data_IF_174559464533
#
_entry.id   IF_174559464533
#
_cell.length_a   1.000
_cell.length_b   1.000
_cell.length_c   1.000
_cell.angle_alpha   90.00
_cell.angle_beta   90.00
_cell.angle_gamma   90.00
#
_symmetry.space_group_name_H-M   'P 1'
#
loop_
_entity.id
_entity.type
_entity.pdbx_description
1 polymer ?
#
# COMPACT_ATOMS: atom_id res chain seq x y z
N UNK A 1 -20.35 -1.63 24.43
CA UNK A 1 -19.73 -0.84 23.54
C UNK A 1 -17.94 -0.88 23.00
N UNK A 2 -18.01 -2.23 22.11
CA UNK A 2 -16.57 -3.16 21.95
C UNK A 2 -15.66 -1.98 21.28
N UNK A 3 -14.15 -1.76 21.50
CA UNK A 3 -13.30 -1.45 21.21
C UNK A 3 -12.76 -1.38 19.43
N UNK A 4 -12.88 -0.53 18.53
CA UNK A 4 -12.49 -1.15 17.44
C UNK A 4 -11.23 -2.10 17.02
N UNK A 5 -10.47 -2.12 18.15
CA UNK A 5 -9.39 -3.55 18.39
C UNK A 5 -10.26 -4.87 18.70
N UNK A 6 -11.26 -5.04 19.33
CA UNK A 6 -11.85 -5.74 19.73
C UNK A 6 -12.49 -7.04 18.59
N UNK A 7 -12.91 -6.26 17.53
CA UNK A 7 -13.50 -6.48 16.41
C UNK A 7 -12.93 -7.19 15.32
N UNK A 8 -11.21 -6.29 15.55
CA UNK A 8 -10.21 -6.40 14.62
C UNK A 8 -9.55 -8.48 14.96
N UNK A 9 -9.26 -7.85 16.65
CA UNK A 9 -9.04 -9.40 17.47
C UNK A 9 -9.78 -10.79 16.96
N UNK A 10 -11.17 -10.63 17.09
CA UNK A 10 -12.04 -11.41 16.80
C UNK A 10 -12.40 -11.40 15.82
N UNK A 11 -11.41 -10.74 14.35
CA UNK A 11 -11.77 -11.15 12.82
C UNK A 11 -10.28 -11.90 12.81
N UNK A 12 -9.13 -11.74 13.40
CA UNK A 12 -8.03 -12.62 13.37
C UNK A 12 -7.68 -13.63 13.96
N UNK A 13 -8.79 -14.17 15.27
CA UNK A 13 -9.18 -15.51 15.53
C UNK A 13 -10.09 -16.37 14.79
N UNK A 14 -10.94 -15.61 14.13
CA UNK A 14 -11.85 -16.57 12.85
C UNK A 14 -10.89 -16.99 11.62
N UNK A 15 -9.92 -16.03 11.41
CA UNK A 15 -9.20 -16.08 10.26
C UNK A 15 -8.06 -17.19 10.11
N UNK A 16 -7.63 -17.41 11.93
CA UNK A 16 -6.88 -17.74 12.51
C UNK A 16 -7.09 -19.32 12.61
N UNK A 17 -8.81 -19.58 12.78
CA UNK A 17 -9.05 -20.74 12.81
C UNK A 17 -9.45 -21.70 10.91
N UNK A 18 -9.21 -20.29 10.45
CA UNK A 18 -9.34 -21.32 8.54
C UNK A 18 -8.08 -21.89 8.33
N UNK A 19 -7.18 -21.81 9.19
CA UNK A 19 -5.68 -22.64 8.61
C UNK A 19 -6.04 -22.17 7.43
N UNK A 20 -5.32 -23.26 6.54
CA UNK A 20 -4.35 -22.78 5.09
C UNK A 20 -5.27 -22.14 3.91
N UNK A 21 -6.50 -21.85 4.21
CA UNK A 21 -7.32 -21.04 3.19
C UNK A 21 -7.17 -19.64 4.25
N UNK A 22 -6.74 -19.42 5.40
CA UNK A 22 -6.51 -17.58 5.89
C UNK A 22 -4.87 -17.34 5.21
N UNK A 23 -4.09 -18.50 5.24
CA UNK A 23 -2.61 -17.90 4.54
C UNK A 23 -2.64 -18.08 3.12
N UNK A 24 -3.37 -18.55 2.21
CA UNK A 24 -3.24 -18.46 0.55
C UNK A 24 -4.59 -16.78 0.59
N UNK A 25 -5.47 -16.27 1.51
CA UNK A 25 -6.05 -15.13 0.94
C UNK A 25 -5.08 -14.23 1.86
N UNK A 26 -4.21 -14.31 2.44
CA UNK A 26 -3.24 -13.51 3.49
C UNK A 26 -2.29 -13.12 1.64
N UNK A 27 -1.61 -14.01 1.42
CA UNK A 27 -0.87 -14.20 0.46
C UNK A 27 -0.90 -13.70 -0.31
N UNK A 28 -2.34 -13.88 -0.98
CA UNK A 28 -3.01 -12.76 -1.83
C UNK A 28 -3.55 -11.50 -1.71
N UNK A 29 -3.17 -11.42 -0.35
CA UNK A 29 -3.40 -9.41 -0.21
C UNK A 29 -1.99 -9.45 -0.34
N UNK A 30 -1.04 -9.83 0.33
CA UNK A 30 0.45 -9.18 0.56
C UNK A 30 0.85 -8.52 -1.15
N UNK A 31 0.39 -10.05 -1.76
CA UNK A 31 1.08 -10.19 -3.16
C UNK A 31 0.27 -8.82 -3.65
N UNK A 32 -0.80 -8.62 -4.07
CA UNK A 32 -1.90 -7.53 -4.25
C UNK A 32 -0.97 -6.30 -3.74
N UNK A 33 -0.69 -6.34 -2.29
CA UNK A 33 0.02 -5.01 -1.75
C UNK A 33 1.24 -4.00 -2.68
N UNK A 34 2.43 -5.75 -2.73
CA UNK A 34 3.61 -5.52 -3.25
C UNK A 34 3.45 -5.05 -4.99
N UNK A 35 2.39 -5.56 -5.63
CA UNK A 35 1.44 -5.24 -6.83
C UNK A 35 1.39 -3.56 -7.04
N UNK A 36 0.96 -3.28 -5.99
CA UNK A 36 0.64 -1.60 -5.98
C UNK A 36 1.80 -1.14 -5.93
N UNK A 37 2.48 -1.30 -4.81
CA UNK A 37 3.71 -0.12 -4.50
C UNK A 37 4.59 -0.55 -6.09
N UNK A 38 5.23 -1.63 -6.31
CA UNK A 38 5.78 -1.48 -7.68
C UNK A 38 5.00 -0.88 -8.90
N UNK A 39 3.70 -0.61 -8.63
CA UNK A 39 2.74 0.20 -9.58
C UNK A 39 3.15 1.84 -9.70
N UNK A 40 3.27 2.06 -8.28
CA UNK A 40 3.25 3.27 -7.86
C UNK A 40 4.57 3.64 -8.13
N UNK A 41 5.77 3.29 -7.60
CA UNK A 41 7.05 3.36 -8.12
C UNK A 41 7.35 3.85 -9.62
N UNK A 42 6.91 2.75 -10.54
CA UNK A 42 6.75 2.66 -11.69
C UNK A 42 5.94 4.25 -12.48
N UNK A 43 4.84 4.58 -11.97
CA UNK A 43 4.21 5.84 -12.14
C UNK A 43 4.89 6.75 -11.73
N UNK A 44 5.64 6.66 -10.72
CA UNK A 44 6.26 8.07 -10.16
C UNK A 44 7.39 8.58 -11.20
N UNK A 45 8.30 7.14 -11.37
CA UNK A 45 9.13 7.29 -12.43
C UNK A 45 8.82 7.86 -13.56
N UNK A 46 7.39 7.39 -14.18
CA UNK A 46 7.34 7.87 -15.81
C UNK A 46 6.80 9.62 -15.35
N UNK A 47 6.06 9.79 -14.39
CA UNK A 47 6.01 11.57 -14.22
C UNK A 47 7.64 12.28 -14.73
N UNK A 48 8.51 11.70 -15.20
CA UNK A 48 10.06 12.27 -15.62
C UNK A 48 9.79 11.80 -17.13
N UNK A 49 8.94 11.09 -17.69
CA UNK A 49 9.31 10.44 -18.99
C UNK A 49 9.14 11.82 -20.06
N UNK A 50 9.83 11.66 -20.95
CA UNK A 50 10.06 12.65 -22.38
C UNK A 50 8.70 12.66 -23.01
N UNK A 51 7.97 11.47 -22.77
CA UNK A 51 6.68 11.56 -23.66
C UNK A 51 5.54 12.21 -22.67
N UNK A 52 5.10 12.89 -23.44
CA UNK A 52 3.80 14.12 -22.86
C UNK A 52 2.64 12.81 -22.27
N UNK A 53 2.42 12.17 -23.17
CA UNK A 53 1.02 11.29 -22.74
C UNK A 53 1.45 9.78 -21.69
N UNK A 54 2.44 9.86 -21.55
CA UNK A 54 3.49 8.72 -20.64
C UNK A 54 2.77 9.62 -19.50
N UNK A 55 3.68 10.85 -19.27
CA UNK A 55 3.84 11.50 -18.02
C UNK A 55 1.83 11.78 -17.86
N UNK A 56 1.46 11.95 -18.41
CA UNK A 56 -0.18 12.28 -18.04
C UNK A 56 -0.74 11.17 -17.94
N UNK A 57 -0.60 10.10 -18.38
CA UNK A 57 -1.24 8.70 -17.94
C UNK A 57 -0.63 8.39 -16.53
N UNK A 58 0.75 8.78 -16.41
CA UNK A 58 1.18 8.37 -14.78
C UNK A 58 0.62 9.18 -13.90
N UNK A 59 0.46 10.42 -14.25
CA UNK A 59 -0.06 11.44 -12.89
C UNK A 59 -1.76 10.91 -13.12
N UNK A 60 -2.44 11.00 -13.58
CA UNK A 60 -4.05 10.27 -13.40
C UNK A 60 -3.88 8.99 -13.06
N UNK A 61 -3.11 8.17 -13.45
CA UNK A 61 -3.38 6.89 -12.43
C UNK A 61 -2.45 6.43 -11.38
N UNK A 62 -1.83 7.95 -10.65
CA UNK A 62 -1.55 7.94 -9.17
C UNK A 62 -2.71 8.38 -8.65
N UNK A 63 -3.00 9.27 -9.05
CA UNK A 63 -4.20 10.07 -8.56
C UNK A 63 -5.34 8.65 -8.12
N UNK A 64 -5.62 7.69 -9.44
CA UNK A 64 -6.68 7.13 -9.30
C UNK A 64 -6.33 5.78 -8.46
N UNK A 65 -4.96 5.84 -8.31
CA UNK A 65 -4.83 4.70 -7.26
C UNK A 65 -5.05 5.27 -5.92
N UNK A 66 -4.86 6.18 -5.69
CA UNK A 66 -5.29 7.28 -4.15
C UNK A 66 -4.54 7.38 -2.94
N UNK A 67 -5.09 6.56 -1.80
CA UNK A 67 -4.27 6.58 -1.02
C UNK A 67 -2.58 5.84 -0.93
N UNK A 68 -2.79 4.66 -1.17
CA UNK A 68 -1.54 3.91 -1.66
C UNK A 68 -0.44 4.92 -2.41
N UNK A 69 -0.73 5.41 -3.06
CA UNK A 69 0.22 6.57 -3.86
C UNK A 69 0.97 8.12 -3.42
N UNK A 70 0.34 8.30 -2.13
CA UNK A 70 0.60 9.68 -1.79
C UNK A 70 1.79 9.77 -0.90
N UNK A 71 2.24 8.90 0.29
CA UNK A 71 3.42 8.62 0.58
C UNK A 71 4.64 9.06 -0.35
N UNK A 72 4.82 8.10 -1.56
CA UNK A 72 5.90 7.89 -2.68
C UNK A 72 5.51 9.42 -3.32
N UNK A 73 4.55 9.35 -3.87
CA UNK A 73 4.82 11.27 -4.41
C UNK A 73 4.86 12.36 -3.95
N UNK A 74 4.40 12.49 -2.23
CA UNK A 74 4.87 13.53 -1.73
C UNK A 74 6.90 13.29 -1.24
N UNK A 75 7.41 11.84 -1.63
CA UNK A 75 9.03 11.89 -1.50
C UNK A 75 9.12 12.66 -2.82
N UNK A 76 8.63 11.88 -3.96
CA UNK A 76 9.25 12.63 -4.86
C UNK A 76 9.16 14.00 -5.53
N UNK A 77 7.88 14.80 -4.62
CA UNK A 77 7.62 16.23 -4.92
C UNK A 77 8.79 17.07 -3.98
N UNK A 78 8.89 16.32 -2.81
CA UNK A 78 10.32 17.08 -1.85
C UNK A 78 11.34 17.03 -2.31
N UNK A 79 11.66 15.61 -2.82
CA UNK A 79 13.14 14.88 -3.28
C UNK A 79 14.10 14.95 -4.41
N UNK A 80 12.97 14.62 -5.37
CA UNK A 80 13.56 14.55 -6.95
C UNK A 80 14.54 15.17 -7.52
N UNK A 81 15.25 14.96 -7.86
CA UNK A 81 16.36 15.83 -8.60
C UNK A 81 15.55 16.63 -9.49
N UNK A 82 15.21 16.12 -10.57
CA UNK A 82 14.13 16.71 -11.67
C UNK A 82 13.09 17.75 -11.30
N UNK A 83 13.13 18.94 -11.58
CA UNK A 83 12.12 20.22 -11.41
C UNK A 83 10.84 19.87 -12.23
N UNK A 84 10.71 18.81 -13.28
CA UNK A 84 9.47 18.87 -13.87
C UNK A 84 8.50 17.71 -13.12
N UNK A 85 9.45 16.81 -12.62
CA UNK A 85 9.06 15.63 -11.71
C UNK A 85 8.44 16.08 -9.95
N UNK A 86 9.39 17.16 -9.80
CA UNK A 86 8.78 17.76 -8.47
C UNK A 86 7.63 18.59 -8.36
N UNK A 87 7.50 19.22 -9.87
CA UNK A 87 6.27 20.09 -10.13
C UNK A 87 4.98 19.27 -10.37
N UNK A 88 5.21 18.01 -11.20
CA UNK A 88 4.09 16.88 -11.31
C UNK A 88 3.90 16.46 -9.66
N UNK A 89 4.55 16.39 -9.62
CA UNK A 89 4.18 14.91 -8.13
C UNK A 89 3.27 16.05 -7.31
N UNK A 90 3.66 17.29 -6.77
CA UNK A 90 3.37 18.25 -6.49
C UNK A 90 1.64 18.43 -7.03
N UNK A 91 1.35 18.30 -7.88
CA UNK A 91 0.03 19.01 -8.77
C UNK A 91 -0.99 17.28 -8.30
N UNK A 92 -0.14 16.27 -8.21
CA UNK A 92 -1.08 15.16 -7.69
C UNK A 92 -1.18 14.72 -6.52
N UNK A 93 0.01 15.81 -5.57
CA UNK A 93 -0.56 15.41 -4.16
C UNK A 93 -1.86 16.70 -3.99
N UNK A 94 -1.36 17.90 -4.44
CA UNK A 94 -2.74 18.63 -4.44
C UNK A 94 -3.97 18.11 -5.08
N UNK A 95 -4.12 17.46 -6.01
CA UNK A 95 -5.61 16.47 -6.30
C UNK A 95 -6.06 15.68 -5.46
N UNK A 96 -5.28 14.63 -5.09
CA UNK A 96 -5.34 13.73 -4.13
C UNK A 96 -5.89 14.76 -2.61
N UNK A 97 -5.29 15.63 -2.14
CA UNK A 97 -5.50 16.54 -1.17
C UNK A 97 -7.26 17.17 -1.63
N UNK A 98 -7.70 17.43 -2.63
CA UNK A 98 -8.84 18.01 -3.46
C UNK A 98 -9.49 16.47 -3.18
N UNK A 99 -9.32 14.82 -3.05
CA UNK A 99 -10.53 14.53 -3.19
C UNK A 99 -10.22 14.13 -1.29
N UNK A 100 -9.96 14.27 -0.78
CA UNK A 100 -9.64 14.13 0.65
C UNK A 100 -9.15 12.97 1.22
N UNK A 101 -7.91 12.91 0.12
CA UNK A 101 -6.92 11.70 0.34
C UNK A 101 -5.71 12.28 1.73
N UNK A 102 -5.98 11.21 2.69
CA UNK A 102 -4.73 11.88 3.63
C UNK A 102 -3.19 11.19 4.03
N UNK A 103 -2.65 11.70 4.39
CA UNK A 103 -1.05 10.58 4.39
C UNK A 103 -1.63 9.24 5.58
N UNK A 104 -2.81 9.78 6.56
CA UNK A 104 -2.70 8.46 7.44
C UNK A 104 -3.78 7.79 6.81
N UNK A 105 -4.36 7.61 5.86
CA UNK A 105 -5.14 6.99 5.18
C UNK A 105 -4.25 5.75 4.41
N UNK A 106 -3.73 5.74 3.85
CA UNK A 106 -2.44 4.99 3.38
C UNK A 106 -1.18 4.08 4.22
N UNK A 107 -1.06 5.06 4.88
CA UNK A 107 -0.09 4.67 5.71
C UNK A 107 -0.50 3.81 6.73
N UNK A 108 -1.40 4.27 7.46
CA UNK A 108 -1.76 3.62 8.85
C UNK A 108 -2.84 2.38 8.11
N UNK A 109 -3.75 2.44 6.86
CA UNK A 109 -4.31 1.44 6.36
C UNK A 109 -3.44 0.25 6.03
N UNK A 110 -2.40 0.29 5.70
CA UNK A 110 -1.10 -0.75 5.18
C UNK A 110 -0.62 -1.12 5.98
N UNK A 111 0.15 -0.38 7.16
CA UNK A 111 0.58 -0.55 8.17
C UNK A 111 -0.35 -1.94 9.18
N UNK A 112 -1.53 -1.35 9.63
CA UNK A 112 -2.50 -1.76 10.19
C UNK A 112 -3.15 -3.27 9.96
N UNK A 113 -2.94 -3.61 7.90
CA UNK A 113 -3.02 -4.66 7.63
C UNK A 113 -1.90 -5.51 7.46
N UNK A 114 -0.51 -5.49 7.36
CA UNK A 114 -0.03 -5.97 7.37
C UNK A 114 0.49 -6.39 8.78
N UNK A 115 0.01 -5.78 9.78
CA UNK A 115 0.51 -6.37 11.35
C UNK A 115 -0.41 -7.26 11.83
N UNK A 116 -1.89 -7.30 11.13
CA UNK A 116 -2.94 -8.08 11.14
C UNK A 116 -2.57 -9.15 10.94
N UNK A 117 -2.13 -9.17 9.50
CA UNK A 117 -1.76 -10.34 8.89
C UNK A 117 -0.55 -11.40 9.33
N UNK A 118 0.45 -10.40 9.96
CA UNK A 118 1.38 -11.15 10.55
C UNK A 118 1.21 -12.28 11.79
N UNK A 119 0.18 -11.22 12.90
CA UNK A 119 -0.53 -11.89 13.89
C UNK A 119 -1.09 -13.11 13.23
N UNK A 120 -1.78 -12.89 12.54
CA UNK A 120 -3.20 -14.26 11.70
C UNK A 120 -1.45 -15.19 11.84
N UNK A 121 -0.83 -15.02 10.68
CA UNK A 121 0.14 -16.23 9.96
C UNK A 121 1.29 -16.57 11.82
N UNK A 122 0.91 -15.78 12.81
CA UNK A 122 1.62 -16.33 14.11
C UNK A 122 0.73 -17.21 14.45
N UNK A 123 -0.41 -16.87 14.47
CA UNK A 123 -1.29 -17.86 15.78
C UNK A 123 -1.51 -19.33 14.72
N UNK A 124 -1.77 -19.25 13.48
CA UNK A 124 -1.80 -20.38 12.71
C UNK A 124 -0.48 -21.23 12.41
N UNK A 125 0.56 -20.78 12.97
CA UNK A 125 1.78 -21.14 13.28
C UNK A 125 2.71 -22.60 12.20
N UNK A 126 2.29 -22.76 11.04
CA UNK A 126 2.47 -23.58 10.39
C UNK A 126 3.69 -23.02 9.78
N UNK A 127 4.45 -24.07 9.29
CA UNK A 127 6.02 -23.73 7.95
C UNK A 127 5.39 -22.27 7.24
N UNK A 128 4.77 -22.92 6.22
CA UNK A 128 4.14 -22.16 5.81
C UNK A 128 3.67 -20.78 5.39
N UNK A 129 2.95 -20.67 6.89
CA UNK A 129 2.67 -19.42 7.36
C UNK A 129 3.84 -18.47 7.88
N UNK A 130 4.94 -18.81 8.62
CA UNK A 130 6.23 -18.57 9.05
C UNK A 130 6.96 -18.30 7.76
N UNK A 131 6.84 -18.81 6.80
CA UNK A 131 7.42 -18.45 5.20
C UNK A 131 6.84 -17.35 4.99
N UNK A 132 5.84 -17.02 4.85
CA UNK A 132 5.09 -15.98 3.96
C UNK A 132 5.70 -14.94 5.12
N UNK A 133 5.34 -14.71 6.27
CA UNK A 133 5.43 -13.73 7.69
C UNK A 133 6.93 -12.88 7.22
N UNK A 134 7.61 -14.04 6.99
CA UNK A 134 8.96 -13.37 6.77
C UNK A 134 9.20 -12.76 5.39
N UNK A 135 8.27 -13.08 4.13
CA UNK A 135 8.54 -12.86 3.11
C UNK A 135 7.82 -11.22 3.30
N UNK A 136 6.49 -10.95 4.10
CA UNK A 136 6.11 -10.25 4.34
C UNK A 136 6.96 -8.66 4.76
N UNK A 137 7.46 -9.44 5.81
CA UNK A 137 8.52 -7.97 6.31
C UNK A 137 9.86 -7.02 5.80
N UNK A 138 9.78 -8.29 4.88
CA UNK A 138 10.76 -7.98 3.87
C UNK A 138 10.80 -6.80 2.55
N UNK A 139 9.89 -6.60 2.42
CA UNK A 139 8.92 -5.45 1.39
C UNK A 139 8.96 -4.07 2.09
#
# INVERSE_FOLDING_TARGET
LGSPDAAGHAAAQVLAAGGDKSVSTIATGVAAMRATRARVAQRVKELGSNDFNVREAAARDLVRIGAPSLAAVQQAAATSDSAEVRKRAADVVTQLGARGVRLTDGLAGDALRLYRALEVLDDIGTKEARELARDALET
#
